data_IF_018463637040
#
_entry.id   IF_018463637040
#
_cell.length_a   1.000
_cell.length_b   1.000
_cell.length_c   1.000
_cell.angle_alpha   90.00
_cell.angle_beta   90.00
_cell.angle_gamma   90.00
#
_symmetry.space_group_name_H-M   'P 1'
#
loop_
_entity.id
_entity.type
_entity.pdbx_description
1 polymer ?
#
# COMPACT_ATOMS: atom_id res chain seq x y z
N UNK A 1 -18.52 0.98 1.51
CA UNK A 1 -17.20 1.08 2.28
C UNK A 1 -15.87 0.34 1.32
N UNK A 2 -14.97 1.03 1.55
CA UNK A 2 -13.77 0.32 0.93
C UNK A 2 -12.29 0.38 1.76
N UNK A 3 -11.66 -0.49 1.53
CA UNK A 3 -10.25 -0.78 2.13
C UNK A 3 -9.07 -0.47 1.27
N UNK A 4 -8.34 0.31 1.36
CA UNK A 4 -7.17 0.91 1.11
C UNK A 4 -6.27 0.99 1.15
N UNK A 5 -4.99 0.30 0.75
CA UNK A 5 -3.45 -0.22 1.14
C UNK A 5 -2.63 0.75 0.90
N UNK A 6 -1.74 0.75 1.55
CA UNK A 6 -0.74 2.05 0.86
C UNK A 6 0.49 0.74 1.17
N UNK A 7 1.59 1.44 0.17
CA UNK A 7 3.09 0.62 0.17
C UNK A 7 3.88 1.93 -0.06
N UNK A 8 4.24 2.05 1.40
CA UNK A 8 4.75 3.44 2.05
C UNK A 8 6.70 3.39 1.95
N UNK A 9 7.53 3.94 0.40
CA UNK A 9 8.63 3.70 0.13
C UNK A 9 9.35 5.30 0.73
N UNK A 10 11.04 5.43 0.74
CA UNK A 10 11.04 6.56 0.79
C UNK A 10 10.65 7.50 0.49
N UNK A 11 10.54 7.68 -1.50
CA UNK A 11 10.26 8.69 -2.41
C UNK A 11 8.91 8.36 -2.54
N UNK A 12 8.03 7.68 -2.95
CA UNK A 12 7.23 6.96 -3.43
C UNK A 12 5.79 6.65 -2.58
N UNK A 13 4.77 6.77 -2.51
CA UNK A 13 3.63 5.96 -2.05
C UNK A 13 2.80 5.26 -2.61
N UNK A 14 2.76 3.76 -2.95
CA UNK A 14 2.16 3.23 -3.63
C UNK A 14 0.46 3.01 -3.23
N UNK A 15 -0.49 3.56 -3.57
CA UNK A 15 -1.97 3.17 -2.98
C UNK A 15 -2.85 2.40 -4.24
N UNK A 16 -3.56 1.57 -3.48
CA UNK A 16 -4.91 0.53 -4.32
C UNK A 16 -5.30 1.12 -3.20
N UNK A 17 -6.94 0.54 -3.51
CA UNK A 17 -8.36 0.72 -3.18
C UNK A 17 -9.42 -0.79 -3.76
N UNK A 18 -9.74 -1.13 -2.66
CA UNK A 18 -10.91 -2.19 -2.82
C UNK A 18 -12.12 -1.71 -3.73
N UNK A 19 -12.87 -2.53 -4.50
CA UNK A 19 -14.15 -1.93 -4.85
C UNK A 19 -15.20 -2.13 -3.77
N UNK A 20 -16.27 -1.83 -3.98
CA UNK A 20 -17.58 -2.01 -2.59
C UNK A 20 -17.85 -3.07 -1.92
N UNK A 21 -17.98 -3.96 -2.66
CA UNK A 21 -17.79 -5.64 -2.15
C UNK A 21 -16.84 -5.95 -1.03
N UNK A 22 -15.22 -5.64 -1.46
CA UNK A 22 -14.05 -6.06 -1.01
C UNK A 22 -13.42 -7.24 -1.61
N UNK A 23 -14.13 -7.07 -2.76
CA UNK A 23 -13.53 -8.67 -3.82
C UNK A 23 -12.29 -7.89 -4.69
N UNK A 24 -12.45 -7.13 -5.22
CA UNK A 24 -10.87 -6.96 -6.17
C UNK A 24 -10.34 -5.68 -5.46
N UNK A 25 -9.00 -5.50 -6.01
CA UNK A 25 -8.05 -4.14 -5.96
C UNK A 25 -7.68 -3.87 -7.00
N UNK A 26 -7.22 -2.40 -6.71
CA UNK A 26 -7.28 -1.88 -7.89
C UNK A 26 -6.56 -0.44 -7.49
N UNK A 27 -5.13 -0.37 -8.14
CA UNK A 27 -4.31 0.56 -8.25
C UNK A 27 -5.05 1.95 -8.74
N UNK A 28 -4.94 2.73 -7.66
CA UNK A 28 -5.05 3.99 -7.46
C UNK A 28 -4.17 5.39 -8.38
N UNK A 29 -2.98 5.20 -7.63
CA UNK A 29 -2.41 6.66 -7.75
C UNK A 29 -0.99 6.09 -7.28
N UNK A 30 -0.19 6.80 -7.29
CA UNK A 30 1.33 6.77 -6.40
C UNK A 30 1.58 8.32 -6.40
N UNK A 31 1.68 8.47 -5.17
CA UNK A 31 2.33 10.14 -4.46
C UNK A 31 3.46 9.85 -4.54
N UNK A 32 4.35 11.08 -4.94
CA UNK A 32 5.67 11.73 -5.30
C UNK A 32 5.85 12.07 -3.71
N UNK A 33 6.16 11.85 -2.28
CA UNK A 33 6.61 12.28 -1.56
C UNK A 33 7.53 13.69 -1.75
N UNK A 34 6.97 14.66 -0.83
CA UNK A 34 7.33 15.69 -0.54
C UNK A 34 7.22 16.19 0.67
N UNK A 35 6.64 16.38 1.26
CA UNK A 35 6.11 16.77 2.81
C UNK A 35 5.30 15.61 3.81
N UNK A 36 5.30 15.62 4.80
CA UNK A 36 4.20 14.85 5.36
C UNK A 36 2.90 15.05 5.33
N UNK A 37 2.91 17.05 5.50
CA UNK A 37 1.78 17.45 5.23
C UNK A 37 0.70 17.52 3.78
N UNK A 38 1.77 17.41 3.02
CA UNK A 38 1.10 17.38 1.69
C UNK A 38 0.91 15.68 1.79
N UNK A 39 1.75 14.81 2.13
CA UNK A 39 1.08 13.72 1.86
C UNK A 39 -0.12 13.30 2.73
N UNK A 40 -0.48 13.45 3.65
CA UNK A 40 -1.21 13.28 4.48
C UNK A 40 -2.88 14.07 3.59
N UNK A 41 -2.47 15.37 3.28
CA UNK A 41 -3.92 15.86 2.58
C UNK A 41 -4.14 15.41 1.44
N UNK A 42 -3.19 15.17 0.80
CA UNK A 42 -3.60 13.72 -0.53
C UNK A 42 -4.22 12.64 0.01
N UNK A 43 -4.04 12.26 1.07
CA UNK A 43 -4.55 10.83 1.71
C UNK A 43 -5.58 10.81 2.12
N UNK A 44 -5.55 12.32 2.98
CA UNK A 44 -7.25 12.37 3.33
C UNK A 44 -8.07 13.01 2.00
N UNK A 45 -8.06 13.04 1.13
CA UNK A 45 -8.75 13.42 -0.05
C UNK A 45 -8.98 12.21 -0.94
N UNK A 46 -8.17 11.18 -0.67
CA UNK A 46 -8.49 10.10 -1.81
C UNK A 46 -9.04 9.14 -0.87
N UNK A 47 -9.61 9.45 0.39
CA UNK A 47 -10.11 8.49 1.75
C UNK A 47 -11.18 8.78 1.72
N UNK A 48 -11.33 10.49 1.05
CA UNK A 48 -12.74 10.86 1.11
C UNK A 48 -13.16 10.60 -0.08
N UNK A 49 -13.13 10.85 -1.30
CA UNK A 49 -13.15 10.47 -2.29
C UNK A 49 -13.66 8.85 -2.54
N UNK A 50 -13.21 7.90 -2.30
CA UNK A 50 -13.36 6.15 -2.03
C UNK A 50 -14.15 6.32 -1.18
N UNK A 51 -14.38 6.74 0.12
CA UNK A 51 -15.51 6.55 0.98
C UNK A 51 -14.57 5.38 1.92
N UNK A 52 -13.25 5.41 2.13
CA UNK A 52 -12.29 4.34 2.90
C UNK A 52 -12.59 4.64 4.34
N UNK A 53 -12.61 3.32 4.63
CA UNK A 53 -13.00 2.94 6.46
C UNK A 53 -12.09 2.67 6.89
N UNK A 54 -10.92 1.98 6.54
CA UNK A 54 -10.18 0.82 7.07
C UNK A 54 -8.46 0.91 5.99
N UNK A 55 -7.13 1.24 6.41
CA UNK A 55 -6.47 1.00 5.90
C UNK A 55 -5.52 -0.10 6.16
N UNK A 56 -5.06 -0.50 5.40
CA UNK A 56 -3.69 -1.73 5.01
C UNK A 56 -2.34 -1.45 4.46
N UNK A 57 -1.48 -1.20 5.32
CA UNK A 57 -0.20 -0.98 5.11
C UNK A 57 0.56 -1.80 4.98
N UNK A 58 1.66 -2.12 3.90
CA UNK A 58 2.62 -3.15 4.24
C UNK A 58 3.51 -2.83 4.60
N UNK A 59 4.03 -3.85 5.65
CA UNK A 59 4.87 -3.72 6.16
C UNK A 59 6.84 -4.26 5.94
N UNK A 60 7.45 -3.92 5.80
CA UNK A 60 8.62 -4.37 5.19
C UNK A 60 9.56 -5.17 6.09
N UNK A 61 9.79 -6.56 5.88
CA UNK A 61 10.74 -7.44 6.67
C UNK A 61 11.52 -8.16 6.01
N UNK A 62 12.35 -7.64 6.31
CA UNK A 62 13.61 -8.39 6.16
C UNK A 62 13.39 -10.18 6.13
N UNK A 63 14.04 -10.80 4.91
CA UNK A 63 13.44 -12.14 4.45
C UNK A 63 13.61 -13.07 6.06
N UNK A 64 14.41 -13.15 7.05
CA UNK A 64 13.74 -13.66 8.44
C UNK A 64 12.90 -13.27 8.91
N UNK A 65 12.05 -12.37 8.51
CA UNK A 65 11.11 -11.60 9.26
C UNK A 65 11.80 -10.80 10.41
N UNK A 66 12.36 -10.19 10.56
CA UNK A 66 13.04 -9.19 12.07
C UNK A 66 13.03 -7.76 10.85
N UNK A 67 12.31 -7.00 12.04
CA UNK A 67 12.33 -5.64 11.39
C UNK A 67 13.39 -4.63 10.74
N UNK A 68 13.60 -4.15 9.66
CA UNK A 68 14.94 -3.96 9.24
C UNK A 68 14.58 -1.93 9.65
N UNK A 69 15.83 -0.99 8.82
CA UNK A 69 15.02 0.55 9.04
C UNK A 69 13.70 0.55 8.22
N UNK A 70 13.88 0.72 7.13
CA UNK A 70 12.33 0.55 6.29
C UNK A 70 11.04 0.22 7.06
N UNK A 71 10.93 -0.65 8.32
CA UNK A 71 9.61 -1.17 9.25
C UNK A 71 9.52 0.08 10.23
N UNK A 72 10.62 0.10 10.54
CA UNK A 72 10.46 1.33 11.77
C UNK A 72 10.18 2.70 11.23
N UNK A 73 10.80 3.21 9.85
CA UNK A 73 10.16 4.27 8.79
C UNK A 73 8.55 4.40 8.59
N UNK A 74 8.03 3.00 8.31
CA UNK A 74 7.05 3.03 8.00
C UNK A 74 6.22 2.87 9.34
N UNK A 75 6.82 2.82 10.72
CA UNK A 75 5.69 2.93 11.84
C UNK A 75 5.80 3.66 12.05
N UNK A 76 7.14 4.80 12.22
CA UNK A 76 6.63 5.98 11.97
C UNK A 76 6.02 7.37 11.05
N UNK A 77 6.05 6.87 10.29
CA UNK A 77 4.86 6.96 9.40
C UNK A 77 3.75 6.79 9.97
N UNK A 78 3.37 6.01 9.62
CA UNK A 78 1.81 5.63 10.57
C UNK A 78 1.42 6.38 12.11
N UNK A 79 2.56 6.44 12.49
CA UNK A 79 2.05 6.90 14.37
C UNK A 79 1.89 8.43 13.81
N UNK A 80 2.32 9.12 12.96
CA UNK A 80 2.02 10.57 12.42
C UNK A 80 0.73 10.69 11.44
N UNK A 81 0.70 9.72 10.55
CA UNK A 81 -0.57 9.51 10.19
C UNK A 81 -1.94 9.54 10.91
N UNK A 82 -1.83 8.61 11.91
CA UNK A 82 -2.74 8.44 13.05
C UNK A 82 -3.33 9.36 13.67
N UNK A 83 -2.35 10.76 13.92
CA UNK A 83 -2.91 12.13 14.22
C UNK A 83 -3.63 12.50 13.43
N UNK A 84 -3.89 12.86 11.97
CA UNK A 84 -4.81 13.40 11.45
C UNK A 84 -5.52 12.56 10.31
N UNK A 85 -5.01 11.24 10.41
CA UNK A 85 -6.80 9.95 9.87
C UNK A 85 -6.72 8.98 10.56
N UNK A 86 -7.96 9.27 11.23
CA UNK A 86 -8.89 8.38 12.33
C UNK A 86 -9.45 7.13 11.67
N UNK A 87 -8.74 6.83 11.06
CA UNK A 87 -9.22 5.16 10.52
C UNK A 87 -8.09 4.34 11.06
N UNK A 88 -8.52 2.67 11.34
CA UNK A 88 -8.21 1.92 11.55
C UNK A 88 -7.26 1.70 10.96
N UNK A 89 -5.86 0.82 11.17
CA UNK A 89 -4.74 0.47 10.35
C UNK A 89 -4.52 -1.15 10.50
N UNK A 90 -4.04 -1.64 9.40
CA UNK A 90 -3.57 -3.26 9.66
C UNK A 90 -2.05 -2.93 8.96
N UNK A 91 -1.38 -4.07 9.49
CA UNK A 91 -0.20 -3.80 8.67
C UNK A 91 0.01 -5.57 7.72
N UNK A 92 0.56 -5.43 7.32
CA UNK A 92 0.37 -6.48 5.92
C UNK A 92 1.67 -6.83 6.00
N UNK A 93 2.54 -8.09 6.34
CA UNK A 93 3.63 -8.66 5.80
C UNK A 93 4.18 -8.64 4.24
N UNK A 94 4.81 -7.83 3.51
CA UNK A 94 4.79 -7.92 1.89
C UNK A 94 6.00 -8.19 1.34
N UNK A 95 7.14 -8.98 2.14
CA UNK A 95 8.24 -9.76 2.08
C UNK A 95 8.30 -10.43 0.55
N UNK A 96 7.41 -10.77 -0.30
CA UNK A 96 7.11 -11.80 -1.20
C UNK A 96 5.92 -10.64 -2.34
N UNK A 97 5.26 -9.81 -1.88
CA UNK A 97 4.64 -9.22 -2.57
C UNK A 97 5.25 -8.33 -3.60
N UNK A 98 6.21 -7.31 -3.32
CA UNK A 98 6.78 -6.44 -4.52
C UNK A 98 7.70 -7.75 -5.33
N UNK A 99 8.45 -8.74 -4.64
CA UNK A 99 9.09 -9.81 -6.08
C UNK A 99 8.01 -10.47 -7.02
N UNK A 100 6.80 -10.71 -6.79
CA UNK A 100 5.75 -11.26 -7.64
C UNK A 100 5.60 -10.57 -8.69
N UNK A 101 5.33 -8.95 -7.92
CA UNK A 101 4.61 -7.94 -8.87
C UNK A 101 5.99 -7.65 -10.10
N UNK A 102 7.07 -7.78 -9.47
CA UNK A 102 8.32 -7.58 -10.76
C UNK A 102 8.27 -8.29 -11.43
N UNK A 103 8.12 -9.95 -10.91
CA UNK A 103 8.56 -11.24 -11.96
C UNK A 103 7.18 -10.82 -12.86
N UNK A 104 5.66 -10.49 -12.86
CA UNK A 104 4.93 -9.85 -13.63
C UNK A 104 4.82 -9.26 -14.59
N UNK A 105 5.75 -7.75 -14.18
CA UNK A 105 6.59 -6.75 -15.09
C UNK A 105 7.24 -6.84 -15.70
N UNK A 106 7.92 -7.79 -15.53
CA UNK A 106 9.41 -8.53 -16.55
C UNK A 106 8.94 -9.68 -17.05
N UNK A 107 7.65 -10.48 -17.30
CA UNK A 107 6.96 -11.35 -18.18
C UNK A 107 6.36 -10.22 -18.84
N UNK A 108 6.12 -9.00 -18.50
CA UNK A 108 5.47 -8.56 -19.55
C UNK A 108 6.31 -7.37 -20.70
N UNK A 109 7.55 -7.46 -20.06
CA UNK A 109 8.56 -6.61 -21.18
C UNK A 109 8.27 -5.28 -20.85
N UNK A 110 8.31 -4.62 -19.97
CA UNK A 110 7.66 -3.53 -19.02
C UNK A 110 9.25 -2.63 -19.03
N UNK A 111 9.05 -1.40 -19.82
CA UNK A 111 11.03 -0.28 -19.62
C UNK A 111 10.96 -0.49 -18.01
N UNK A 112 12.53 -0.35 -17.85
CA UNK A 112 12.59 -0.40 -16.17
C UNK A 112 12.40 0.86 -15.60
N UNK A 113 12.53 1.83 -16.17
CA UNK A 113 11.65 3.04 -15.36
C UNK A 113 10.32 2.86 -15.47
N UNK A 114 9.39 2.80 -16.07
CA UNK A 114 7.65 2.53 -16.35
C UNK A 114 7.90 0.89 -15.30
N UNK A 115 8.26 0.15 -15.50
CA UNK A 115 8.16 -0.76 -14.04
C UNK A 115 8.25 -0.30 -12.76
N UNK A 116 9.38 0.57 -12.26
CA UNK A 116 9.36 1.08 -10.90
C UNK A 116 8.51 1.92 -10.47
N UNK A 117 7.61 3.22 -11.32
CA UNK A 117 6.30 3.30 -11.07
C UNK A 117 5.16 2.66 -11.12
N UNK A 118 5.23 1.35 -11.80
CA UNK A 118 3.89 0.14 -11.74
C UNK A 118 4.40 -0.29 -10.69
N UNK A 119 5.27 -1.09 -10.34
CA UNK A 119 5.64 -1.84 -9.42
C UNK A 119 5.40 -1.19 -7.98
N UNK A 120 5.36 -0.06 -7.62
CA UNK A 120 5.20 0.56 -6.34
C UNK A 120 3.39 1.13 -6.78
N UNK A 121 2.46 0.89 -7.40
CA UNK A 121 1.57 0.68 -7.97
C UNK A 121 0.96 -0.98 -7.58
N UNK A 122 1.71 -1.64 -8.05
CA UNK A 122 1.36 -2.85 -8.23
C UNK A 122 1.55 -3.45 -6.89
N UNK A 123 2.14 -3.35 -6.23
CA UNK A 123 3.02 -3.57 -4.68
C UNK A 123 1.44 -3.82 -4.21
N UNK A 124 1.29 -2.04 -3.92
CA UNK A 124 -0.26 -1.83 -3.11
C UNK A 124 -0.97 -3.03 -3.50
N UNK A 125 -1.27 -2.82 -4.78
CA UNK A 125 -2.90 -4.16 -5.33
C UNK A 125 -2.63 -5.68 -4.65
N UNK A 126 -1.07 -5.92 -4.76
CA UNK A 126 -0.80 -7.36 -4.15
C UNK A 126 -1.08 -7.25 -2.45
N UNK A 127 -0.93 -6.30 -1.77
CA UNK A 127 -0.37 -6.61 -0.58
C UNK A 127 -2.49 -6.21 -0.48
N UNK A 128 -3.02 -5.32 -1.06
CA UNK A 128 -4.22 -4.92 -0.61
C UNK A 128 -5.25 -6.33 -0.95
N UNK A 129 -5.22 -7.35 -2.23
CA UNK A 129 -5.79 -8.51 -3.00
C UNK A 129 -5.41 -9.73 -1.78
N UNK A 130 -3.78 -9.76 -1.18
CA UNK A 130 -4.27 -10.66 -0.20
C UNK A 130 -4.46 -10.64 0.66
N UNK A 131 -4.64 -9.51 1.85
CA UNK A 131 -5.69 -8.90 2.56
C UNK A 131 -7.38 -9.24 2.60
N UNK A 132 -7.71 -8.77 1.50
CA UNK A 132 -8.89 -9.17 0.78
C UNK A 132 -9.09 -10.69 0.80
N UNK A 133 -8.39 -11.16 0.28
CA UNK A 133 -8.48 -12.71 -0.09
C UNK A 133 -8.45 -13.56 1.54
N UNK A 134 -7.93 -12.60 2.10
CA UNK A 134 -7.84 -13.51 3.64
C UNK A 134 -8.90 -13.11 4.36
N UNK A 135 -9.65 -11.91 4.26
CA UNK A 135 -11.12 -11.58 4.62
C UNK A 135 -11.88 -12.52 4.36
N UNK A 136 -11.98 -12.97 2.87
CA UNK A 136 -12.74 -14.10 2.44
C UNK A 136 -12.81 -15.34 2.75
N UNK A 137 -11.39 -15.57 2.74
CA UNK A 137 -11.95 -17.18 3.22
C UNK A 137 -11.81 -17.51 4.69
N UNK A 138 -11.85 -16.27 5.48
CA UNK A 138 -12.15 -16.26 7.51
C UNK A 138 -13.27 -16.03 7.41
N UNK A 139 -14.28 -16.03 6.17
CA UNK A 139 -15.66 -15.47 6.43
C UNK A 139 -16.44 -17.08 6.42
#
# INVERSE_FOLDING_TARGET
MRIMSLDVGSRTIGIACSDALLMTAQGIETIRRTSLEKDFNRLQELIAEYEVHELVVGMPKNMNGTKGERAKKTEEFVAKMKEVIDLPVTYWDERLSTVMAERQLIAADVSRKKRKSVIDKMAAVVILQGYLDRLQFNK
#
